data_IF_250802608298
#
_entry.id   IF_250802608298
#
_cell.length_a   1.000
_cell.length_b   1.000
_cell.length_c   1.000
_cell.angle_alpha   90.00
_cell.angle_beta   90.00
_cell.angle_gamma   90.00
#
_symmetry.space_group_name_H-M   'P 1'
#
loop_
_entity.id
_entity.type
_entity.pdbx_description
1 polymer ?
#
# COMPACT_ATOMS: atom_id res chain seq x y z
N UNK A 1 -2.17 -13.79 12.85
CA UNK A 1 -2.74 -12.71 14.04
C UNK A 1 -1.33 -13.39 15.17
N UNK A 2 -1.05 -11.86 15.28
CA UNK A 2 0.00 -12.00 16.56
C UNK A 2 -0.52 -11.31 17.69
N UNK A 3 -0.05 -12.01 18.99
CA UNK A 3 -0.93 -11.58 20.34
C UNK A 3 -0.13 -9.69 20.24
N UNK A 4 -1.18 -8.75 20.87
CA UNK A 4 -0.94 -7.37 20.49
C UNK A 4 0.41 -6.87 21.52
N UNK A 5 0.57 -7.65 22.43
CA UNK A 5 1.71 -6.94 23.57
C UNK A 5 2.93 -7.72 22.46
N UNK A 6 3.36 -8.60 21.89
CA UNK A 6 4.35 -8.79 20.37
C UNK A 6 4.23 -7.97 19.53
N UNK A 7 3.48 -6.81 19.45
CA UNK A 7 3.60 -5.72 18.08
C UNK A 7 4.73 -4.73 18.61
N UNK A 8 6.01 -3.95 17.56
CA UNK A 8 6.60 -3.26 17.97
C UNK A 8 5.95 -2.16 18.78
N UNK A 9 6.57 -1.49 19.22
CA UNK A 9 6.25 -0.19 19.95
C UNK A 9 5.43 0.76 18.90
N UNK A 10 6.44 1.16 18.05
CA UNK A 10 5.86 2.06 16.88
C UNK A 10 4.12 1.21 16.21
N UNK A 11 3.71 0.37 16.21
CA UNK A 11 2.73 0.14 15.72
C UNK A 11 2.08 1.03 16.58
N UNK A 12 1.28 1.47 15.36
CA UNK A 12 0.00 2.50 15.68
C UNK A 12 -1.28 2.06 15.62
N UNK A 13 -2.01 2.00 16.49
CA UNK A 13 -3.43 1.47 16.88
C UNK A 13 -3.99 0.12 16.19
N UNK A 14 -5.00 -0.35 16.22
CA UNK A 14 -5.65 -1.66 15.96
C UNK A 14 -5.02 -2.32 14.74
N UNK A 15 -4.96 -3.51 14.35
CA UNK A 15 -4.48 -4.35 12.81
C UNK A 15 -4.91 -3.86 12.27
N UNK A 16 -6.14 -3.61 12.23
CA UNK A 16 -6.67 -2.40 10.82
C UNK A 16 -6.05 -1.57 10.13
N UNK A 17 -5.34 -0.43 11.06
CA UNK A 17 -4.23 0.44 10.92
C UNK A 17 -2.80 -0.27 10.19
N UNK A 18 -2.65 -1.40 9.82
CA UNK A 18 -1.60 -1.72 9.05
C UNK A 18 -1.61 -0.58 7.52
N UNK A 19 -0.68 0.67 7.82
CA UNK A 19 -0.76 1.85 6.83
C UNK A 19 0.80 1.78 5.70
N UNK A 20 1.43 0.58 6.40
CA UNK A 20 2.75 0.95 5.59
C UNK A 20 3.14 0.18 4.34
N UNK A 21 1.72 -0.94 3.85
CA UNK A 21 1.86 -1.55 2.59
C UNK A 21 0.53 -1.20 1.77
N UNK A 22 1.30 -0.44 0.81
CA UNK A 22 0.09 -0.31 -0.27
C UNK A 22 0.15 -1.78 -1.18
N UNK A 23 -1.27 -2.24 -1.08
CA UNK A 23 -1.68 -3.67 -2.01
C UNK A 23 -2.45 -3.03 -3.02
N UNK A 24 -2.30 -3.84 -3.82
CA UNK A 24 -2.76 -3.85 -5.32
C UNK A 24 -4.18 -5.32 -5.50
N UNK A 25 -5.44 -5.23 -5.44
CA UNK A 25 -5.78 -5.92 -5.37
C UNK A 25 -7.04 -5.67 -7.19
N UNK A 26 -7.36 -6.68 -7.38
CA UNK A 26 -8.56 -6.72 -8.62
C UNK A 26 -10.12 -7.33 -8.49
N UNK A 27 -10.67 -7.06 -9.26
CA UNK A 27 -12.07 -7.64 -9.02
C UNK A 27 -12.62 -7.75 -10.80
N UNK A 28 -13.21 -9.36 -11.24
CA UNK A 28 -13.78 -9.12 -12.37
C UNK A 28 -15.07 -8.78 -12.22
N UNK A 29 -15.82 -9.29 -11.09
CA UNK A 29 -17.78 -8.51 -10.85
C UNK A 29 -18.03 -7.72 -9.85
N UNK A 30 -16.52 -6.74 -9.46
CA UNK A 30 -16.86 -5.79 -8.32
C UNK A 30 -17.09 -6.27 -6.91
N UNK A 31 -17.34 -7.12 -6.66
CA UNK A 31 -18.11 -8.40 -5.27
C UNK A 31 -16.26 -8.91 -4.62
N UNK A 32 -15.99 -9.42 -5.36
CA UNK A 32 -15.26 -10.44 -5.04
C UNK A 32 -13.55 -10.28 -5.78
N UNK A 33 -13.00 -9.68 -4.49
CA UNK A 33 -11.49 -8.94 -4.58
C UNK A 33 -10.47 -9.83 -4.39
N UNK A 34 -9.38 -10.13 -5.16
CA UNK A 34 -8.31 -10.74 -5.26
C UNK A 34 -7.57 -10.02 -5.21
N UNK A 35 -6.34 -10.75 -4.51
CA UNK A 35 -5.00 -9.71 -4.19
C UNK A 35 -3.88 -9.99 -5.56
N UNK A 36 -3.85 -8.90 -6.05
CA UNK A 36 -2.91 -9.04 -7.42
C UNK A 36 -1.39 -8.97 -6.85
N UNK A 37 -1.09 -8.33 -5.73
CA UNK A 37 0.20 -8.34 -5.16
C UNK A 37 0.92 -6.70 -4.24
N UNK A 38 1.72 -6.67 -4.24
CA UNK A 38 2.27 -5.31 -3.01
C UNK A 38 2.69 -4.32 -4.21
N UNK A 39 2.27 -3.55 -4.11
CA UNK A 39 3.46 -1.97 -4.56
C UNK A 39 4.23 -1.25 -4.11
N UNK A 40 3.68 -1.25 -2.71
CA UNK A 40 4.94 -0.46 -1.78
C UNK A 40 5.21 -0.94 -0.75
N UNK A 41 6.44 -1.52 -0.31
CA UNK A 41 5.90 -1.49 1.81
C UNK A 41 7.27 -0.68 2.09
N UNK A 42 6.90 0.28 3.57
CA UNK A 42 7.75 0.79 3.92
C UNK A 42 8.46 -0.37 5.10
N UNK A 43 9.78 0.10 5.50
CA UNK A 43 10.16 -0.52 6.74
C UNK A 43 9.91 -0.56 7.98
N UNK A 44 9.17 0.36 8.09
CA UNK A 44 8.36 0.52 9.77
C UNK A 44 7.08 1.21 9.50
N UNK A 45 6.41 0.42 10.23
CA UNK A 45 4.84 1.05 10.08
C UNK A 45 4.52 2.84 10.13
N UNK A 46 5.32 3.50 10.79
CA UNK A 46 5.25 4.66 10.87
C UNK A 46 5.57 5.32 8.96
N UNK A 47 6.46 4.29 8.20
CA UNK A 47 6.48 4.50 6.77
C UNK A 47 5.15 4.27 6.13
N UNK A 48 4.00 5.49 6.43
CA UNK A 48 2.54 4.71 5.76
C UNK A 48 2.71 5.31 3.98
N UNK A 49 1.76 4.68 3.88
CA UNK A 49 1.33 4.77 2.28
C UNK A 49 -0.01 5.14 2.43
N UNK A 50 -0.57 6.01 1.54
CA UNK A 50 -2.07 7.12 1.95
C UNK A 50 -2.30 7.60 0.58
N UNK A 51 -3.27 7.69 0.46
CA UNK A 51 -3.92 8.61 -0.65
C UNK A 51 -3.80 8.07 -1.90
N UNK A 52 -4.01 6.86 -2.15
CA UNK A 52 -3.55 6.00 -3.77
C UNK A 52 -4.46 7.06 -5.00
N UNK A 53 -3.44 7.36 -5.80
CA UNK A 53 -4.48 7.59 -6.80
C UNK A 53 -3.97 6.87 -8.22
N UNK A 54 -4.65 6.32 -9.15
CA UNK A 54 -4.12 5.45 -10.45
C UNK A 54 -4.56 6.35 -11.22
N UNK A 55 -3.37 5.86 -12.77
CA UNK A 55 -4.07 6.10 -13.87
C UNK A 55 -3.24 5.16 -14.38
N UNK A 56 -4.25 4.86 -15.54
CA UNK A 56 -3.47 3.83 -16.74
C UNK A 56 -2.71 4.29 -17.64
N UNK A 57 -1.09 4.06 -18.14
CA UNK A 57 -0.73 4.35 -19.48
C UNK A 57 -0.33 3.53 -19.88
N UNK A 58 -0.90 2.98 -21.09
CA UNK A 58 -0.71 1.72 -22.32
C UNK A 58 -0.86 0.77 -21.30
N UNK A 59 0.20 -0.05 -21.32
CA UNK A 59 0.12 -1.67 -20.51
C UNK A 59 0.49 -1.39 -18.89
N UNK A 60 0.60 0.01 -18.88
CA UNK A 60 1.18 0.07 -17.26
C UNK A 60 0.05 0.57 -16.26
N UNK A 61 0.33 0.37 -14.84
CA UNK A 61 -0.84 1.37 -14.33
C UNK A 61 0.53 2.40 -13.14
N UNK A 62 0.44 3.12 -13.13
CA UNK A 62 1.24 4.37 -12.65
C UNK A 62 0.44 4.80 -10.96
N UNK A 63 0.89 4.35 -10.40
CA UNK A 63 0.21 4.50 -9.05
C UNK A 63 1.23 5.81 -7.92
N UNK A 64 0.14 7.24 -7.72
CA UNK A 64 0.76 7.74 -6.88
C UNK A 64 0.58 8.04 -5.31
N UNK A 65 0.87 8.13 -4.66
CA UNK A 65 0.90 8.07 -3.19
C UNK A 65 1.26 8.79 -2.50
N UNK A 66 0.96 9.12 -1.40
CA UNK A 66 1.52 10.32 -0.10
C UNK A 66 2.22 9.23 0.86
N UNK A 67 3.38 9.14 0.74
CA UNK A 67 4.18 8.27 1.04
C UNK A 67 4.86 9.10 2.80
N UNK A 68 5.43 8.03 3.86
CA UNK A 68 6.26 8.49 4.81
C UNK A 68 7.40 7.60 4.58
N UNK A 69 8.81 8.46 4.39
CA UNK A 69 10.46 8.00 5.19
C UNK A 69 10.58 7.75 6.84
N UNK A 70 11.67 7.54 6.80
CA UNK A 70 12.44 7.25 8.43
C UNK A 70 12.07 8.34 8.80
N UNK A 71 11.79 9.60 8.54
CA UNK A 71 11.82 11.02 8.81
C UNK A 71 10.16 11.79 9.11
N UNK A 72 9.55 10.87 8.27
CA UNK A 72 7.73 11.00 8.78
C UNK A 72 7.83 11.48 10.12
N UNK A 73 7.21 12.04 10.50
CA UNK A 73 6.92 12.71 11.42
C UNK A 73 5.97 11.74 12.50
N UNK A 74 4.53 10.89 11.65
CA UNK A 74 3.91 10.03 11.90
C UNK A 74 3.43 9.12 10.87
N UNK A 75 2.63 7.78 11.50
CA UNK A 75 1.79 6.87 10.29
C UNK A 75 1.30 7.68 9.55
N UNK A 76 0.39 8.42 10.06
CA UNK A 76 -0.12 9.47 9.87
C UNK A 76 -0.04 10.53 8.76
N UNK A 77 1.23 11.05 9.24
CA UNK A 77 1.59 12.25 8.66
C UNK A 77 3.03 12.02 7.39
N UNK A 78 2.70 11.65 6.52
CA UNK A 78 4.18 11.13 5.83
C UNK A 78 4.55 12.66 4.85
N UNK A 79 5.77 12.35 4.50
CA UNK A 79 6.37 13.32 4.19
C UNK A 79 6.65 13.44 2.72
N UNK A 80 6.41 12.49 1.82
CA UNK A 80 6.97 12.24 0.61
C UNK A 80 5.43 12.07 -0.23
N UNK A 81 5.70 12.95 -1.69
CA UNK A 81 4.88 11.99 -2.66
C UNK A 81 5.86 11.11 -3.25
N UNK A 82 5.14 9.93 -3.74
CA UNK A 82 6.13 8.76 -4.31
C UNK A 82 5.17 8.12 -6.31
N UNK A 83 5.78 8.12 -6.93
CA UNK A 83 5.19 7.38 -7.90
C UNK A 83 5.53 5.96 -8.31
N UNK A 84 4.94 5.07 -8.20
CA UNK A 84 4.95 3.97 -8.62
C UNK A 84 4.26 3.19 -10.21
N UNK A 85 5.49 2.73 -10.32
CA UNK A 85 4.96 1.98 -11.95
C UNK A 85 4.82 0.23 -12.16
N UNK A 86 3.13 -0.24 -11.86
CA UNK A 86 3.00 -1.81 -11.95
C UNK A 86 2.98 -2.17 -13.39
N UNK A 87 3.65 -2.71 -14.25
CA UNK A 87 4.47 -3.11 -15.01
C UNK A 87 3.22 -3.86 -15.79
N UNK A 88 2.55 -3.78 -16.80
CA UNK A 88 2.12 -4.77 -17.51
C UNK A 88 0.65 -5.37 -16.89
N UNK A 89 0.04 -4.77 -15.55
CA UNK A 89 -0.62 -4.96 -14.94
C UNK A 89 -2.02 -5.58 -14.99
N UNK A 90 -2.36 -5.82 -16.04
CA UNK A 90 -3.65 -6.87 -16.52
C UNK A 90 -3.07 -7.89 -16.39
N UNK A 91 -1.99 -8.51 -16.55
CA UNK A 91 -1.37 -9.70 -16.80
C UNK A 91 -1.84 -10.39 -15.02
N UNK A 92 -1.72 -9.57 -14.08
CA UNK A 92 -1.60 -9.86 -12.38
C UNK A 92 -3.14 -10.70 -12.60
N UNK A 93 -3.89 -10.46 -13.69
CA UNK A 93 -5.28 -11.28 -13.07
C UNK A 93 -5.20 -12.55 -13.47
N UNK A 94 -5.38 -13.42 -12.47
CA UNK A 94 -5.70 -14.65 -12.42
C UNK A 94 -6.70 -15.07 -12.80
N UNK A 95 -7.15 -16.79 -13.92
CA UNK A 95 -7.90 -16.98 -14.20
C UNK A 95 -8.75 -18.07 -13.11
#
# INVERSE_FOLDING_TARGET
MRRPDELPFERYNLPNNERHILGLYFSRNCIDWCFAGVVARGETPQQARHYASMVVVGEDLLVLARSGDARAHSAHDGNLITLHKVRSFRHLVYT
#
